data_IF_318794051981
#
_entry.id   IF_318794051981
#
_cell.length_a   1.000
_cell.length_b   1.000
_cell.length_c   1.000
_cell.angle_alpha   90.00
_cell.angle_beta   90.00
_cell.angle_gamma   90.00
#
_symmetry.space_group_name_H-M   'P 1'
#
loop_
_entity.id
_entity.type
_entity.pdbx_description
1 polymer ?
#
# COMPACT_ATOMS: atom_id res chain seq x y z
N UNK A 1 -7.26 16.02 0.00
CA UNK A 1 -6.73 16.03 1.50
C UNK A 1 -5.61 17.02 1.35
N UNK A 2 -4.20 16.37 0.95
CA UNK A 2 -3.13 17.21 0.99
C UNK A 2 -3.42 18.83 0.42
N UNK A 3 -4.01 19.26 -0.51
CA UNK A 3 -3.83 20.19 -1.36
C UNK A 3 -4.54 21.19 -1.09
N UNK A 4 -5.93 20.67 0.13
CA UNK A 4 -7.06 21.10 0.39
C UNK A 4 -7.27 21.51 2.05
N UNK A 5 -7.16 20.57 2.79
CA UNK A 5 -6.99 20.75 3.68
C UNK A 5 -5.82 20.35 5.07
N UNK A 6 -4.87 21.01 4.54
CA UNK A 6 -4.10 21.41 5.74
C UNK A 6 -2.97 22.58 5.00
N UNK A 7 -2.17 23.15 5.79
CA UNK A 7 -1.02 24.13 4.91
C UNK A 7 -0.25 23.46 3.77
N UNK A 8 0.27 24.37 3.09
CA UNK A 8 1.54 23.83 2.24
C UNK A 8 2.71 22.76 3.50
N UNK A 9 2.72 21.73 2.55
CA UNK A 9 3.67 20.82 3.22
C UNK A 9 4.36 19.94 2.86
N UNK A 10 4.69 18.66 3.16
CA UNK A 10 5.40 17.79 2.52
C UNK A 10 5.00 16.34 3.31
N UNK A 11 4.72 15.30 2.78
CA UNK A 11 4.39 13.90 3.04
C UNK A 11 5.75 13.12 3.35
N UNK A 12 5.63 12.31 4.17
CA UNK A 12 6.52 11.65 4.90
C UNK A 12 7.56 11.14 3.76
N UNK A 13 6.82 10.91 3.12
CA UNK A 13 7.98 9.86 1.51
C UNK A 13 8.60 11.27 0.85
N UNK A 14 7.93 12.30 0.72
CA UNK A 14 8.16 13.56 -0.33
C UNK A 14 9.68 14.20 0.57
N UNK A 15 9.48 14.19 1.84
CA UNK A 15 10.63 14.79 3.07
C UNK A 15 11.87 14.05 2.94
N UNK A 16 11.76 12.45 3.19
CA UNK A 16 12.91 11.64 2.78
C UNK A 16 13.58 11.46 1.95
N UNK A 17 12.69 11.25 0.60
CA UNK A 17 13.89 11.97 -0.73
C UNK A 17 14.57 12.90 -0.82
N UNK A 18 13.54 13.84 -0.42
CA UNK A 18 14.34 14.94 -0.30
C UNK A 18 15.74 15.94 0.52
N UNK A 19 15.61 14.83 1.80
CA UNK A 19 16.14 14.75 2.69
C UNK A 19 17.65 13.97 1.98
N UNK A 20 17.25 12.71 1.68
CA UNK A 20 18.84 12.01 0.65
C UNK A 20 19.32 12.49 -0.43
N UNK A 21 18.22 13.47 -1.35
CA UNK A 21 18.61 14.22 -2.60
C UNK A 21 19.33 15.34 -2.07
N UNK A 22 19.30 15.93 -1.02
CA UNK A 22 20.13 17.27 -0.52
C UNK A 22 19.35 18.32 -1.12
N UNK A 23 17.70 18.49 -1.06
CA UNK A 23 17.10 19.15 -1.33
C UNK A 23 16.56 20.01 -0.45
N UNK A 24 15.87 21.30 -0.58
CA UNK A 24 15.44 21.81 0.13
C UNK A 24 14.09 21.74 0.64
N UNK A 25 13.44 21.89 1.90
CA UNK A 25 12.11 21.33 2.40
C UNK A 25 11.02 22.87 2.06
N UNK A 26 9.71 22.43 1.74
CA UNK A 26 8.99 23.69 1.86
C UNK A 26 7.73 23.53 2.73
N UNK A 27 7.00 24.15 3.10
CA UNK A 27 5.98 24.14 4.52
C UNK A 27 6.45 23.41 5.48
N UNK A 28 5.11 22.62 6.04
CA UNK A 28 5.26 22.07 7.27
C UNK A 28 6.26 20.51 7.02
N UNK A 29 6.33 20.41 7.93
CA UNK A 29 7.38 19.18 7.72
C UNK A 29 7.11 18.02 8.62
N UNK A 30 7.00 16.60 8.15
CA UNK A 30 6.69 15.42 9.25
C UNK A 30 7.47 15.89 10.27
N UNK A 31 8.59 16.20 10.59
CA UNK A 31 9.36 16.02 11.96
C UNK A 31 9.16 17.40 12.82
N UNK A 32 8.44 18.22 11.90
CA UNK A 32 8.67 19.60 12.58
C UNK A 32 6.80 19.17 13.19
N UNK A 33 6.36 18.50 12.83
CA UNK A 33 5.04 18.12 13.46
C UNK A 33 4.54 16.74 14.20
N UNK A 34 5.61 16.02 14.50
CA UNK A 34 5.48 15.16 15.38
C UNK A 34 7.00 15.16 16.37
N UNK A 35 7.11 16.94 16.00
CA UNK A 35 7.93 17.20 17.67
C UNK A 35 6.55 18.53 17.87
N UNK A 36 5.99 18.74 17.66
CA UNK A 36 4.56 19.96 17.80
C UNK A 36 3.40 19.24 18.70
N UNK A 37 3.38 18.19 18.16
CA UNK A 37 2.41 16.95 18.40
C UNK A 37 2.82 16.61 20.30
N UNK A 38 4.44 16.24 20.35
CA UNK A 38 4.42 15.86 21.49
C UNK A 38 4.71 16.96 22.32
N UNK A 39 5.08 18.03 22.41
CA UNK A 39 5.06 19.55 23.16
C UNK A 39 3.24 19.81 23.30
N UNK A 40 2.64 19.84 22.73
CA UNK A 40 0.86 20.12 22.48
C UNK A 40 0.71 18.89 23.68
N UNK A 41 0.77 17.47 24.03
CA UNK A 41 0.56 16.14 24.76
C UNK A 41 1.25 16.86 26.31
N UNK A 42 2.58 17.11 25.68
CA UNK A 42 2.97 18.00 27.53
C UNK A 42 2.33 18.89 28.11
N UNK A 43 2.12 19.82 26.87
CA UNK A 43 1.34 20.93 27.84
C UNK A 43 -0.13 21.13 27.82
N UNK A 44 -0.69 19.82 27.61
CA UNK A 44 -2.18 19.49 27.85
C UNK A 44 -2.24 18.92 29.27
N UNK A 45 -1.04 18.15 29.45
CA UNK A 45 -0.94 17.08 30.55
C UNK A 45 -0.38 18.35 31.99
N UNK A 46 0.63 19.49 31.97
CA UNK A 46 0.74 20.21 32.64
C UNK A 46 -0.03 21.35 33.14
N UNK A 47 -1.15 21.51 32.53
CA UNK A 47 -2.44 22.00 32.44
C UNK A 47 -2.94 21.70 33.38
N UNK A 48 -4.03 20.40 32.50
CA UNK A 48 -4.78 19.54 33.66
C UNK A 48 -4.07 19.19 34.71
N UNK A 49 -2.86 19.06 34.88
CA UNK A 49 -2.33 18.38 36.61
C UNK A 49 -2.59 19.81 37.54
N UNK A 50 -2.74 21.28 37.00
CA UNK A 50 -2.33 22.38 38.10
C UNK A 50 -4.31 22.63 38.71
N UNK A 51 -5.28 21.64 38.00
CA UNK A 51 -6.52 22.31 38.42
C UNK A 51 -7.28 20.81 39.35
N UNK A 52 -7.41 21.61 40.23
CA UNK A 52 -8.37 20.53 41.52
C UNK A 52 -10.09 20.65 40.97
N UNK A 53 -10.97 19.90 40.37
CA UNK A 53 -12.34 19.93 40.11
C UNK A 53 -12.86 19.97 41.38
N UNK A 54 -14.02 21.24 41.88
CA UNK A 54 -14.78 20.68 43.06
C UNK A 54 -16.41 20.65 42.79
N UNK A 55 -16.77 20.90 41.23
CA UNK A 55 -17.97 20.29 40.50
C UNK A 55 -17.45 19.17 39.44
N UNK A 56 -18.80 18.53 39.30
CA UNK A 56 -18.38 17.79 38.00
C UNK A 56 -16.95 16.59 38.25
N UNK A 57 -16.84 16.45 39.06
CA UNK A 57 -15.62 15.21 39.60
C UNK A 57 -14.97 14.52 38.54
N UNK A 58 -16.39 13.86 37.98
CA UNK A 58 -16.45 12.55 37.52
C UNK A 58 -15.88 12.79 35.69
N UNK A 59 -16.70 13.76 35.41
CA UNK A 59 -16.10 14.34 34.07
C UNK A 59 -14.60 14.98 33.74
N UNK A 60 -14.45 15.45 35.79
CA UNK A 60 -13.15 16.06 35.00
C UNK A 60 -11.91 15.12 35.01
N UNK A 61 -12.15 13.89 35.59
CA UNK A 61 -11.18 12.66 35.48
C UNK A 61 -11.78 12.12 34.57
N UNK A 62 -12.56 11.69 33.40
CA UNK A 62 -12.68 11.85 32.20
C UNK A 62 -11.61 12.39 31.47
N UNK A 63 -11.82 13.62 30.95
CA UNK A 63 -11.19 14.37 30.34
C UNK A 63 -9.44 14.71 30.95
N UNK A 64 -9.29 13.99 32.22
CA UNK A 64 -8.04 13.87 32.59
C UNK A 64 -7.36 12.94 32.01
N UNK A 65 -8.43 11.91 32.34
CA UNK A 65 -7.59 10.60 31.30
C UNK A 65 -7.54 11.29 29.69
N UNK A 66 -8.34 11.77 29.34
CA UNK A 66 -8.34 11.96 27.85
C UNK A 66 -7.00 12.86 27.36
N UNK A 67 -6.39 13.61 28.34
CA UNK A 67 -4.92 13.97 27.79
C UNK A 67 -4.14 13.35 28.27
N UNK A 68 -3.95 12.48 28.95
CA UNK A 68 -2.90 11.43 29.22
C UNK A 68 -3.11 10.21 27.90
N UNK A 69 -4.85 9.98 27.26
CA UNK A 69 -4.72 9.27 25.82
C UNK A 69 -4.01 10.14 24.76
N UNK A 70 -4.04 11.47 24.91
CA UNK A 70 -3.32 12.12 23.37
C UNK A 70 -2.05 12.23 23.98
N UNK A 71 -1.79 12.26 25.12
CA UNK A 71 -0.43 12.15 25.23
C UNK A 71 0.59 11.04 25.03
N UNK A 72 0.17 10.27 25.27
CA UNK A 72 0.53 8.75 24.83
C UNK A 72 0.14 8.60 23.13
N UNK A 73 -0.88 9.00 22.91
CA UNK A 73 -0.76 9.05 21.25
C UNK A 73 -0.36 9.58 20.45
N UNK A 74 0.30 10.83 21.06
CA UNK A 74 1.08 12.28 20.49
C UNK A 74 2.03 10.84 20.52
N UNK A 75 3.27 10.46 21.41
CA UNK A 75 4.56 9.96 21.31
C UNK A 75 4.32 8.38 20.68
N UNK A 76 3.00 7.92 20.54
CA UNK A 76 3.38 6.45 19.37
C UNK A 76 3.41 7.23 18.36
N UNK A 77 3.00 8.38 18.17
CA UNK A 77 2.78 8.87 16.44
C UNK A 77 4.49 9.24 16.18
N UNK A 78 4.58 10.27 17.05
CA UNK A 78 6.17 11.15 16.82
C UNK A 78 6.86 9.74 16.68
N UNK A 79 7.25 8.87 17.51
CA UNK A 79 8.09 7.47 17.60
C UNK A 79 8.24 6.49 16.29
N UNK A 80 6.46 6.61 15.87
CA UNK A 80 6.79 6.08 14.79
C UNK A 80 7.29 6.68 13.61
N UNK A 81 7.37 8.21 13.11
CA UNK A 81 7.78 8.87 12.30
C UNK A 81 8.72 8.54 12.23
N UNK A 82 9.62 9.06 13.43
CA UNK A 82 11.54 8.64 13.56
C UNK A 82 11.54 7.62 13.22
N UNK A 83 10.91 6.20 13.53
CA UNK A 83 11.16 5.07 12.38
C UNK A 83 11.06 5.06 11.10
N UNK A 84 9.73 5.65 10.66
CA UNK A 84 9.57 5.30 9.53
C UNK A 84 10.38 6.68 8.59
N UNK A 85 11.26 7.47 8.96
CA UNK A 85 12.25 8.46 8.29
C UNK A 85 13.38 7.70 8.23
N UNK A 86 13.86 6.48 9.11
CA UNK A 86 15.20 5.70 9.04
C UNK A 86 14.70 4.65 8.00
N UNK A 87 13.74 3.85 8.07
CA UNK A 87 13.39 3.05 7.64
C UNK A 87 13.03 3.88 5.48
N UNK A 88 12.61 4.43 5.61
CA UNK A 88 13.05 5.23 4.53
C UNK A 88 14.37 5.33 3.58
N UNK A 89 15.34 5.92 4.86
CA UNK A 89 16.96 6.07 4.40
C UNK A 89 17.44 4.93 4.08
N UNK A 90 16.68 3.74 4.66
CA UNK A 90 17.52 2.44 3.70
C UNK A 90 16.79 2.21 2.42
N UNK A 91 15.18 2.48 2.27
CA UNK A 91 15.37 2.48 0.75
C UNK A 91 16.27 3.32 -0.68
N UNK A 92 16.85 4.05 -0.01
CA UNK A 92 17.69 4.71 -0.55
C UNK A 92 19.13 4.96 -1.10
N UNK A 93 19.17 4.34 0.17
CA UNK A 93 21.26 3.65 1.05
C UNK A 93 21.41 2.10 0.96
N UNK A 94 20.54 1.22 1.04
CA UNK A 94 20.36 -0.56 1.04
C UNK A 94 21.36 -0.24 2.21
N UNK A 95 21.59 0.20 2.95
CA UNK A 95 22.30 0.26 4.33
C UNK A 95 21.63 -0.37 5.51
N UNK A 96 21.69 -1.58 5.92
CA UNK A 96 21.16 -2.66 7.28
C UNK A 96 21.09 -1.80 8.54
N UNK A 97 21.93 -1.03 8.76
CA UNK A 97 22.22 0.00 9.75
C UNK A 97 21.26 1.02 9.64
N UNK A 98 20.79 1.72 8.83
CA UNK A 98 19.77 2.62 8.99
C UNK A 98 18.49 2.10 9.76
N UNK A 99 18.30 0.40 9.11
CA UNK A 99 16.87 -0.43 9.53
C UNK A 99 17.21 -0.19 11.50
N UNK A 100 18.58 -0.58 11.45
CA UNK A 100 18.99 -0.73 13.68
C UNK A 100 18.73 0.46 14.09
N UNK A 101 18.84 1.50 13.20
CA UNK A 101 18.60 3.15 13.92
C UNK A 101 16.92 3.21 14.12
N UNK A 102 16.18 2.48 13.07
CA UNK A 102 14.45 2.50 13.33
C UNK A 102 14.37 1.54 14.22
N UNK A 103 14.52 1.00 14.78
CA UNK A 103 14.64 -0.17 15.37
C UNK A 103 13.76 0.45 17.03
N UNK A 104 14.38 0.79 17.12
CA UNK A 104 14.50 1.63 19.04
C UNK A 104 13.22 2.77 19.37
N UNK A 105 13.00 3.15 18.15
CA UNK A 105 12.17 4.13 17.55
C UNK A 105 10.66 3.21 17.52
N UNK A 106 10.50 2.44 16.78
CA UNK A 106 9.72 1.44 16.51
C UNK A 106 9.42 0.78 17.69
N UNK A 107 9.89 0.25 18.44
CA UNK A 107 9.83 -0.09 19.53
C UNK A 107 8.94 0.79 21.02
N UNK A 108 9.85 2.02 20.99
CA UNK A 108 8.99 2.91 22.05
C UNK A 108 7.51 3.36 21.23
N UNK A 109 7.44 3.49 20.09
CA UNK A 109 5.81 3.51 19.61
C UNK A 109 5.22 2.33 20.12
N UNK A 110 5.63 1.40 19.89
CA UNK A 110 4.68 0.03 20.21
C UNK A 110 4.39 0.06 22.33
N UNK A 111 5.42 0.64 22.45
CA UNK A 111 5.42 1.14 24.21
C UNK A 111 4.26 1.67 24.88
N UNK A 112 4.20 2.95 23.86
CA UNK A 112 3.68 4.15 23.94
C UNK A 112 1.72 3.07 23.56
N UNK A 113 1.62 2.90 22.45
CA UNK A 113 0.38 2.39 22.71
C UNK A 113 0.08 1.49 23.41
N UNK A 114 0.88 0.43 24.12
CA UNK A 114 0.57 -0.48 24.90
C UNK A 114 0.32 0.41 26.01
N UNK A 115 0.56 1.58 26.75
CA UNK A 115 0.00 2.59 27.59
C UNK A 115 -1.13 3.15 27.26
N UNK A 116 -1.67 3.39 25.96
CA UNK A 116 -3.09 4.23 25.52
C UNK A 116 -3.93 3.03 25.77
N UNK A 117 -3.58 1.60 25.62
CA UNK A 117 -4.25 0.14 25.54
C UNK A 117 -5.09 0.48 26.80
N UNK A 118 -4.19 0.29 28.11
CA UNK A 118 -4.23 0.95 29.38
C UNK A 118 -4.79 2.03 29.98
N UNK A 119 -4.67 2.67 29.16
CA UNK A 119 -5.75 3.96 29.78
C UNK A 119 -7.24 4.21 29.17
N UNK A 120 -7.58 3.15 28.04
CA UNK A 120 -8.76 3.36 27.04
C UNK A 120 -9.65 1.98 27.21
N UNK A 121 -8.83 1.39 27.89
CA UNK A 121 -9.58 -0.61 28.23
C UNK A 121 -10.78 -0.41 29.00
N UNK A 122 -10.59 0.29 29.86
CA UNK A 122 -11.81 0.49 31.02
C UNK A 122 -12.87 1.80 30.88
N UNK A 123 -12.22 2.64 30.08
CA UNK A 123 -13.20 3.85 29.95
C UNK A 123 -13.64 3.99 28.32
N UNK A 124 -13.17 3.18 27.40
CA UNK A 124 -14.05 3.61 26.39
C UNK A 124 -14.65 2.51 25.55
N UNK A 125 -15.70 2.77 25.20
CA UNK A 125 -16.54 1.63 24.24
C UNK A 125 -15.28 1.15 23.29
N UNK A 126 -15.20 2.13 22.10
CA UNK A 126 -14.97 1.72 20.90
C UNK A 126 -14.23 3.17 20.47
N UNK A 127 -13.47 3.24 19.41
CA UNK A 127 -12.88 4.11 19.01
C UNK A 127 -13.62 4.82 17.75
N UNK A 128 -13.70 4.37 16.86
CA UNK A 128 -14.80 4.44 14.95
C UNK A 128 -16.01 4.14 15.61
N UNK A 129 -17.15 5.03 15.31
CA UNK A 129 -18.65 4.95 15.55
C UNK A 129 -19.48 4.45 13.81
N UNK A 130 -18.88 4.63 13.02
CA UNK A 130 -18.04 3.83 12.31
C UNK A 130 -17.83 2.34 11.70
N UNK A 131 -18.70 1.01 12.18
CA UNK A 131 -17.68 0.12 12.55
C UNK A 131 -18.57 -0.66 11.25
N UNK A 132 -17.70 -0.81 10.04
CA UNK A 132 -18.47 -1.35 8.66
C UNK A 132 -17.06 -1.67 7.92
N UNK A 133 -17.22 -2.30 6.90
CA UNK A 133 -16.24 -2.63 5.61
C UNK A 133 -16.00 -1.34 5.12
N UNK A 134 -16.61 -0.12 5.22
CA UNK A 134 -15.97 0.77 4.76
C UNK A 134 -14.72 1.75 5.25
N UNK A 135 -14.68 1.52 6.37
CA UNK A 135 -13.45 1.56 7.03
C UNK A 135 -12.02 0.65 6.77
N UNK A 136 -11.22 1.25 6.40
CA UNK A 136 -10.17 0.81 5.81
C UNK A 136 -8.79 0.74 6.48
N UNK A 137 -8.68 1.92 7.19
CA UNK A 137 -7.51 2.13 8.02
C UNK A 137 -7.28 2.43 8.97
N UNK A 138 -6.45 1.86 9.85
CA UNK A 138 -5.30 1.15 9.66
C UNK A 138 -5.57 -0.33 9.13
N UNK A 139 -6.74 -0.65 9.92
CA UNK A 139 -7.36 -2.46 9.58
C UNK A 139 -8.49 -2.31 9.34
N UNK A 140 -8.69 -3.38 8.27
CA UNK A 140 -10.57 -3.33 7.63
C UNK A 140 -11.32 -3.35 8.81
N UNK A 141 -12.57 -2.91 9.44
CA UNK A 141 -13.10 -3.18 10.13
C UNK A 141 -14.43 -3.74 9.66
N UNK A 142 -14.28 -4.71 9.33
CA UNK A 142 -15.45 -5.99 8.59
C UNK A 142 -15.82 -6.34 10.27
N UNK A 143 -17.22 -6.37 10.00
CA UNK A 143 -17.86 -7.08 11.30
C UNK A 143 -17.36 -6.93 13.08
N UNK A 144 -17.32 -5.35 12.75
CA UNK A 144 -16.97 -4.42 14.15
C UNK A 144 -15.31 -5.35 14.69
N UNK A 145 -15.11 -5.54 13.50
CA UNK A 145 -13.36 -5.91 14.04
C UNK A 145 -12.30 -4.62 14.35
N UNK A 146 -11.18 -4.10 14.85
CA UNK A 146 -10.52 -3.27 15.42
C UNK A 146 -11.27 -1.92 15.64
N UNK A 147 -12.04 -2.20 16.33
CA UNK A 147 -12.66 -0.84 17.08
C UNK A 147 -12.33 -0.44 18.06
N UNK A 148 -11.56 -1.07 18.56
CA UNK A 148 -10.67 -0.53 19.83
C UNK A 148 -9.16 -1.05 19.96
N UNK A 149 -8.60 0.07 20.99
CA UNK A 149 -7.36 -0.01 20.71
C UNK A 149 -6.17 -1.59 21.01
N UNK A 150 -7.12 -1.77 22.30
CA UNK A 150 -6.89 -2.88 22.80
C UNK A 150 -6.52 -4.20 21.18
N UNK A 151 -7.39 -4.47 20.53
CA UNK A 151 -7.35 -4.65 19.44
C UNK A 151 -6.06 -4.45 18.39
N UNK A 152 -6.03 -3.72 18.33
CA UNK A 152 -4.40 -3.12 17.54
C UNK A 152 -3.55 -2.70 18.01
N UNK A 153 -3.38 -3.17 19.19
CA UNK A 153 -1.87 -3.48 20.38
C UNK A 153 -1.16 -4.59 19.57
N UNK A 154 -2.26 -6.43 19.13
CA UNK A 154 -1.29 -7.21 18.88
C UNK A 154 -0.91 -6.81 17.16
N UNK A 155 -1.14 -6.23 16.60
CA UNK A 155 -1.00 -5.70 14.79
C UNK A 155 0.23 -4.97 15.16
N UNK A 156 0.45 -4.49 15.68
CA UNK A 156 1.49 -3.50 15.87
C UNK A 156 3.05 -4.32 16.64
N UNK A 157 2.22 -5.29 17.58
CA UNK A 157 2.98 -6.33 17.97
C UNK A 157 3.84 -7.02 17.24
N UNK A 158 2.85 -7.22 16.29
CA UNK A 158 3.64 -8.20 15.29
C UNK A 158 4.30 -7.38 13.74
N UNK A 159 3.88 -6.67 13.59
CA UNK A 159 4.53 -5.52 13.09
C UNK A 159 6.08 -5.58 13.24
N UNK A 160 6.13 -4.89 14.70
CA UNK A 160 7.13 -4.97 15.27
C UNK A 160 8.36 -6.13 15.70
N UNK A 161 7.47 -7.39 15.65
CA UNK A 161 8.41 -8.49 15.39
C UNK A 161 8.96 -9.29 13.96
N UNK A 162 8.11 -9.00 13.28
CA UNK A 162 8.33 -8.72 11.60
C UNK A 162 9.77 -8.32 11.09
N UNK A 163 9.34 -7.09 11.31
CA UNK A 163 10.87 -5.81 11.31
C UNK A 163 11.80 -6.22 12.10
N UNK A 164 12.00 -6.64 13.16
CA UNK A 164 12.98 -7.77 13.80
C UNK A 164 13.90 -8.92 13.24
N UNK A 165 12.75 -9.48 12.52
CA UNK A 165 12.98 -10.54 11.90
C UNK A 165 14.04 -10.45 10.76
N UNK A 166 13.43 -9.47 9.68
CA UNK A 166 14.01 -8.85 8.87
C UNK A 166 15.16 -8.11 8.75
N UNK A 167 15.51 -7.52 10.06
CA UNK A 167 16.73 -6.97 10.44
C UNK A 167 17.57 -8.54 10.26
N UNK A 168 17.49 -9.04 10.90
CA UNK A 168 18.10 -10.17 10.78
C UNK A 168 18.28 -11.05 10.22
N UNK A 169 17.58 -11.42 9.75
CA UNK A 169 17.86 -12.16 8.25
C UNK A 169 18.47 -11.29 7.10
N UNK A 170 18.44 -10.36 6.83
CA UNK A 170 19.43 -9.28 5.83
C UNK A 170 21.19 -9.13 6.45
N UNK A 171 20.87 -8.83 8.09
CA UNK A 171 22.20 -9.52 8.12
C UNK A 171 23.10 -10.43 8.27
N UNK A 172 21.95 -11.69 7.99
CA UNK A 172 22.72 -13.10 7.70
C UNK A 172 23.00 -12.94 6.83
N UNK A 173 22.36 -12.32 6.32
CA UNK A 173 23.02 -12.69 4.34
C UNK A 173 24.44 -11.71 4.07
N UNK A 174 24.85 -11.09 4.60
CA UNK A 174 25.95 -10.51 4.69
C UNK A 174 25.87 -9.71 2.71
N UNK A 175 25.64 -9.25 3.10
CA UNK A 175 25.26 -8.50 1.15
C UNK A 175 25.24 -9.17 -0.11
N UNK A 176 24.83 -10.75 0.67
CA UNK A 176 24.49 -11.75 -0.79
C UNK A 176 23.30 -11.95 -0.95
N UNK A 177 22.83 -11.76 -2.19
CA UNK A 177 21.39 -11.50 -2.64
C UNK A 177 20.37 -11.62 -2.11
N UNK A 178 19.23 -10.03 -2.60
CA UNK A 178 18.21 -9.89 -3.04
C UNK A 178 17.61 -11.25 -2.36
N UNK A 179 16.19 -11.66 -1.76
CA UNK A 179 15.84 -12.79 -2.02
C UNK A 179 14.99 -12.91 -3.61
N UNK A 180 15.16 -14.30 -3.86
CA UNK A 180 15.32 -14.65 -5.33
C UNK A 180 13.99 -14.53 -5.76
N UNK A 181 13.90 -13.39 -6.70
CA UNK A 181 12.80 -13.22 -7.49
C UNK A 181 12.04 -14.54 -8.51
N UNK A 182 10.75 -14.89 -7.83
CA UNK A 182 10.15 -15.86 -7.68
C UNK A 182 8.97 -15.42 -8.95
N UNK A 183 9.03 -15.55 -10.43
CA UNK A 183 8.46 -15.51 -11.50
C UNK A 183 7.09 -16.09 -11.26
N UNK A 184 5.83 -15.67 -11.11
CA UNK A 184 4.71 -15.95 -11.36
C UNK A 184 4.23 -17.18 -12.54
N UNK A 185 3.74 -18.20 -12.02
CA UNK A 185 3.53 -19.53 -12.91
C UNK A 185 2.42 -18.92 -13.63
N UNK A 186 2.44 -19.03 -14.82
CA UNK A 186 1.19 -18.94 -15.87
C UNK A 186 0.72 -20.68 -15.48
N UNK A 187 -0.92 -20.02 -15.86
CA UNK A 187 -1.43 -21.13 -16.05
C UNK A 187 -2.10 -21.17 -17.46
N UNK A 188 -2.38 -22.50 -18.01
CA UNK A 188 -2.87 -22.72 -19.25
C UNK A 188 -4.48 -22.52 -19.31
N UNK A 189 -4.83 -21.31 -20.28
CA UNK A 189 -6.50 -21.10 -20.32
C UNK A 189 -6.70 -20.88 -21.41
N UNK A 190 -7.81 -21.92 -22.06
CA UNK A 190 -8.11 -21.57 -23.02
C UNK A 190 -9.17 -20.49 -23.76
N UNK A 191 -8.13 -19.19 -24.29
CA UNK A 191 -8.91 -18.26 -24.55
C UNK A 191 -9.87 -18.36 -25.89
N UNK A 192 -10.81 -17.99 -25.90
CA UNK A 192 -11.60 -18.18 -26.87
C UNK A 192 -12.05 -17.19 -28.05
N UNK A 193 -11.86 -15.87 -27.78
CA UNK A 193 -12.11 -14.97 -28.64
C UNK A 193 -10.91 -14.13 -29.52
N UNK A 194 -9.42 -14.20 -29.11
CA UNK A 194 -8.22 -14.24 -29.40
C UNK A 194 -7.33 -14.90 -28.99
N UNK A 195 -6.42 -14.82 -30.64
CA UNK A 195 -5.79 -16.43 -30.97
C UNK A 195 -4.00 -15.75 -30.47
N UNK A 196 -3.75 -13.96 -30.47
CA UNK A 196 -2.51 -13.73 -30.66
C UNK A 196 -2.22 -13.15 -28.70
N UNK A 197 -0.74 -14.21 -28.92
CA UNK A 197 -0.10 -14.45 -27.41
C UNK A 197 1.00 -13.62 -27.46
N UNK A 198 2.01 -13.09 -26.18
CA UNK A 198 3.39 -12.44 -25.71
C UNK A 198 3.78 -13.03 -24.69
N UNK A 199 4.90 -13.20 -24.36
CA UNK A 199 5.50 -13.65 -23.44
C UNK A 199 6.14 -12.76 -22.94
N UNK A 200 5.46 -12.31 -21.54
CA UNK A 200 5.89 -11.16 -21.17
C UNK A 200 7.14 -11.11 -20.99
N UNK A 201 8.14 -9.84 -21.17
CA UNK A 201 9.24 -9.48 -21.39
C UNK A 201 9.81 -8.49 -21.77
N UNK A 202 11.28 -8.06 -21.66
CA UNK A 202 11.68 -6.81 -22.14
C UNK A 202 11.47 -6.79 -23.34
N UNK A 203 11.55 -5.70 -24.62
CA UNK A 203 11.33 -5.58 -26.02
C UNK A 203 10.51 -6.49 -26.51
N UNK A 204 9.72 -7.10 -25.70
CA UNK A 204 8.06 -7.68 -26.90
C UNK A 204 6.84 -6.53 -26.75
N UNK A 205 6.71 -6.81 -28.15
CA UNK A 205 5.67 -6.01 -28.25
C UNK A 205 4.24 -6.64 -27.68
N UNK A 206 3.35 -5.74 -26.87
CA UNK A 206 2.18 -5.94 -26.58
C UNK A 206 0.69 -5.83 -27.41
N UNK A 207 0.18 -5.02 -28.84
CA UNK A 207 -0.45 -4.89 -29.12
C UNK A 207 -0.52 -5.51 -30.49
N UNK A 208 -1.78 -6.16 -30.60
CA UNK A 208 -1.59 -6.75 -31.98
C UNK A 208 -1.65 -6.07 -33.13
N UNK A 209 -2.12 -4.68 -33.51
CA UNK A 209 -1.87 -3.80 -34.10
C UNK A 209 -0.65 -2.55 -34.35
N UNK A 210 0.33 -2.56 -33.39
CA UNK A 210 1.48 -1.52 -33.54
C UNK A 210 3.04 -2.33 -32.77
N UNK A 211 3.92 -1.61 -33.01
CA UNK A 211 5.14 -2.06 -31.97
C UNK A 211 5.71 -1.31 -31.24
N UNK A 212 4.40 -1.35 -30.38
CA UNK A 212 5.34 -0.51 -28.64
C UNK A 212 5.54 -2.09 -27.83
N UNK A 213 7.02 -1.90 -27.80
CA UNK A 213 7.60 -2.43 -26.44
C UNK A 213 7.13 -1.94 -25.34
N UNK A 214 7.86 -3.26 -24.59
CA UNK A 214 8.06 -3.35 -22.62
C UNK A 214 9.16 -2.85 -22.79
N UNK A 215 9.31 -1.73 -22.32
CA UNK A 215 10.85 -1.13 -22.06
C UNK A 215 11.22 -1.94 -20.53
N UNK A 216 10.58 -1.58 -19.43
CA UNK A 216 10.67 -2.81 -18.61
C UNK A 216 10.05 -2.82 -17.93
N UNK A 217 9.87 -4.07 -16.73
CA UNK A 217 8.57 -4.92 -16.55
C UNK A 217 9.64 -5.78 -14.77
N UNK A 218 8.59 -5.68 -13.91
CA UNK A 218 8.89 -6.46 -12.71
C UNK A 218 9.16 -8.07 -12.79
N UNK A 219 10.25 -8.26 -12.32
CA UNK A 219 10.95 -9.46 -12.45
C UNK A 219 9.62 -10.97 -12.18
N UNK A 220 8.45 -10.46 -11.41
CA UNK A 220 7.38 -11.54 -11.13
C UNK A 220 6.87 -11.54 -12.20
N UNK A 221 6.41 -10.80 -12.88
CA UNK A 221 5.91 -10.98 -14.37
C UNK A 221 6.54 -11.40 -15.39
N UNK A 222 7.29 -11.54 -15.71
CA UNK A 222 8.29 -12.15 -16.50
C UNK A 222 7.86 -13.73 -17.12
N UNK A 223 7.72 -14.05 -18.30
CA UNK A 223 7.19 -15.10 -18.41
C UNK A 223 5.94 -15.22 -18.59
N UNK A 224 5.13 -14.91 -18.19
CA UNK A 224 3.70 -14.98 -18.48
C UNK A 224 3.37 -14.92 -19.66
N UNK A 225 2.35 -15.15 -20.13
CA UNK A 225 1.30 -15.80 -21.16
C UNK A 225 0.35 -14.76 -21.14
N UNK A 226 0.54 -13.00 -22.17
CA UNK A 226 -0.30 -12.11 -22.03
C UNK A 226 -0.74 -12.50 -23.87
N UNK A 227 -2.10 -11.22 -23.56
CA UNK A 227 -3.09 -11.74 -24.81
C UNK A 227 -2.85 -10.20 -25.86
N UNK A 228 -3.00 -10.39 -26.98
CA UNK A 228 -2.41 -9.28 -28.12
C UNK A 228 -3.79 -9.00 -28.10
N UNK A 229 -4.27 -7.68 -27.75
CA UNK A 229 -5.70 -7.10 -28.38
C UNK A 229 -5.41 -5.85 -29.35
N UNK A 230 -5.96 -5.79 -30.00
CA UNK A 230 -5.77 -4.31 -30.93
C UNK A 230 -5.63 -3.25 -30.22
N UNK A 231 -4.73 -2.42 -30.02
CA UNK A 231 -5.03 -0.76 -29.60
C UNK A 231 -6.27 0.16 -29.84
N UNK A 232 -6.43 -0.37 -31.27
CA UNK A 232 -7.59 0.64 -31.98
C UNK A 232 -8.89 -0.26 -31.42
N UNK A 233 -8.68 -1.27 -31.55
CA UNK A 233 -10.29 -1.99 -31.08
C UNK A 233 -10.47 -1.33 -29.68
N UNK A 234 -10.40 -1.45 -28.77
CA UNK A 234 -9.93 -0.66 -27.03
C UNK A 234 -10.27 0.06 -26.91
N UNK A 235 -9.87 1.42 -27.99
CA UNK A 235 -10.36 2.80 -27.94
C UNK A 235 -11.91 2.80 -28.43
N UNK A 236 -12.24 2.21 -29.58
CA UNK A 236 -13.27 2.15 -29.71
C UNK A 236 -14.06 1.36 -29.32
N UNK A 237 -14.19 0.47 -28.90
CA UNK A 237 -15.27 -0.60 -28.08
C UNK A 237 -14.87 -1.08 -26.94
N UNK A 238 -13.35 -0.94 -26.43
CA UNK A 238 -13.13 -1.54 -25.11
C UNK A 238 -12.53 -3.04 -25.34
N UNK A 239 -12.30 -3.93 -24.19
CA UNK A 239 -11.59 -4.94 -24.11
C UNK A 239 -12.78 -6.00 -23.48
N UNK A 240 -12.95 -7.20 -24.52
CA UNK A 240 -13.61 -7.58 -24.50
C UNK A 240 -12.33 -9.43 -24.34
N UNK A 241 -12.64 -10.29 -23.13
CA UNK A 241 -11.89 -11.61 -23.34
C UNK A 241 -12.91 -12.84 -22.36
N UNK A 242 -13.19 -13.51 -23.68
CA UNK A 242 -13.68 -14.58 -23.49
C UNK A 242 -12.60 -16.00 -23.39
N UNK A 243 -13.19 -16.55 -22.12
CA UNK A 243 -11.86 -17.75 -21.90
C UNK A 243 -13.16 -19.01 -21.16
N UNK A 244 -12.00 -20.14 -20.89
CA UNK A 244 -12.19 -21.32 -20.49
C UNK A 244 -10.94 -22.01 -19.09
N UNK A 245 -11.33 -21.95 -18.44
CA UNK A 245 -10.61 -22.64 -17.27
C UNK A 245 -11.00 -23.82 -16.95
N UNK A 246 -10.36 -24.98 -15.75
CA UNK A 246 -10.30 -26.26 -15.14
C UNK A 246 -10.42 -25.73 -13.97
N UNK A 247 -9.08 -24.92 -13.70
CA UNK A 247 -9.13 -24.43 -12.37
C UNK A 247 -9.51 -22.85 -12.15
N UNK A 248 -9.67 -22.28 -10.70
CA UNK A 248 -10.09 -21.35 -10.51
C UNK A 248 -8.56 -20.54 -10.64
N UNK A 249 -8.64 -19.39 -11.51
CA UNK A 249 -7.49 -18.65 -12.08
C UNK A 249 -7.54 -17.48 -11.78
N UNK A 250 -6.35 -16.09 -11.72
CA UNK A 250 -6.54 -14.56 -11.40
C UNK A 250 -5.87 -14.44 -12.91
N UNK A 251 -6.80 -13.53 -13.48
CA UNK A 251 -6.60 -12.53 -15.00
C UNK A 251 -5.48 -11.19 -14.28
N UNK A 252 -4.45 -11.17 -14.95
CA UNK A 252 -4.03 -9.89 -14.54
C UNK A 252 -3.82 -9.06 -15.39
N UNK A 253 -4.10 -7.59 -15.57
CA UNK A 253 -4.50 -6.45 -15.78
C UNK A 253 -3.72 -5.18 -15.94
N UNK A 254 -3.20 -4.94 -16.45
CA UNK A 254 -2.21 -3.43 -16.40
C UNK A 254 -2.77 -2.44 -16.93
N UNK A 255 -3.18 -1.50 -16.25
CA UNK A 255 -3.87 -0.01 -16.28
C UNK A 255 -2.42 0.96 -16.33
N UNK A 256 -2.93 1.78 -16.77
CA UNK A 256 -1.87 3.17 -17.01
C UNK A 256 -1.52 3.90 -15.93
N UNK A 257 -0.67 4.60 -15.40
CA UNK A 257 -1.32 5.09 -14.36
C UNK A 257 -0.90 6.79 -14.22
N UNK A 258 -1.98 7.47 -15.11
CA UNK A 258 -1.83 8.48 -15.64
C UNK A 258 -3.55 8.88 -16.27
N UNK A 259 -4.31 9.63 -15.71
CA UNK A 259 -5.41 10.24 -16.26
C UNK A 259 -5.72 10.46 -17.38
N UNK A 260 -5.96 9.83 -18.62
CA UNK A 260 -5.83 10.13 -20.18
C UNK A 260 -7.17 8.97 -20.58
N UNK A 261 -7.86 10.41 -21.25
CA UNK A 261 -8.85 9.56 -22.25
C UNK A 261 -8.75 7.93 -23.10
N UNK A 262 -7.01 8.35 -23.22
CA UNK A 262 -7.36 6.88 -24.03
C UNK A 262 -6.88 5.64 -23.41
N UNK A 263 -6.69 5.79 -22.41
CA UNK A 263 -6.30 4.90 -21.12
C UNK A 263 -7.46 4.15 -20.53
N UNK A 264 -7.18 3.09 -20.63
CA UNK A 264 -8.80 2.40 -19.38
C UNK A 264 -8.60 3.10 -18.19
N UNK A 265 -9.72 3.52 -17.34
CA UNK A 265 -9.26 3.47 -15.86
C UNK A 265 -9.68 2.75 -15.06
N UNK A 266 -8.75 2.73 -14.24
CA UNK A 266 -8.25 1.65 -13.16
C UNK A 266 -10.21 1.22 -12.50
N UNK A 267 -10.53 -0.06 -11.62
CA UNK A 267 -11.07 0.06 -10.77
C UNK A 267 -11.52 0.62 -9.83
N UNK A 268 -12.96 1.67 -9.96
CA UNK A 268 -12.60 2.30 -8.09
C UNK A 268 -13.87 2.60 -7.68
N UNK A 269 -14.04 1.85 -6.53
CA UNK A 269 -15.45 1.65 -5.69
C UNK A 269 -16.33 2.80 -5.40
N UNK A 270 -15.09 4.14 -5.32
CA UNK A 270 -15.70 5.26 -5.39
C UNK A 270 -16.76 5.72 -6.21
N UNK A 271 -16.76 5.27 -6.99
CA UNK A 271 -17.42 5.83 -8.75
C UNK A 271 -18.19 4.28 -9.34
N UNK A 272 -17.81 3.11 -8.70
CA UNK A 272 -18.27 1.97 -9.20
C UNK A 272 -18.66 1.39 -8.36
N UNK A 273 -20.58 0.57 -7.92
CA UNK A 273 -20.05 -0.79 -7.02
C UNK A 273 -19.76 -1.75 -7.81
N UNK A 274 -19.16 -2.17 -8.90
CA UNK A 274 -19.45 -3.55 -9.31
C UNK A 274 -17.80 -3.45 -9.19
N UNK A 275 -16.80 -2.06 -8.90
CA UNK A 275 -15.39 -2.25 -9.27
C UNK A 275 -14.51 -3.39 -8.66
N UNK A 276 -15.29 -4.45 -7.97
CA UNK A 276 -14.49 -4.92 -6.82
C UNK A 276 -15.14 -6.43 -7.13
N UNK A 277 -16.34 -6.73 -8.13
CA UNK A 277 -17.07 -8.04 -7.96
C UNK A 277 -16.03 -9.25 -8.47
N UNK A 278 -14.70 -8.69 -8.80
CA UNK A 278 -13.59 -9.95 -9.07
C UNK A 278 -12.78 -10.00 -8.31
N UNK A 279 -11.98 -9.24 -6.99
CA UNK A 279 -11.74 -9.01 -5.98
C UNK A 279 -10.47 -7.97 -6.71
N UNK A 280 -10.77 -6.89 -8.00
CA UNK A 280 -9.87 -5.70 -8.96
C UNK A 280 -9.72 -4.76 -8.05
N UNK A 281 -10.20 -4.22 -7.10
CA UNK A 281 -10.21 -2.79 -6.90
C UNK A 281 -9.10 -2.16 -5.96
N UNK A 282 -8.25 -3.49 -5.77
CA UNK A 282 -6.57 -3.24 -5.37
C UNK A 282 -5.57 -3.40 -5.99
N UNK A 283 -4.58 -2.46 -6.98
CA UNK A 283 -3.69 -2.49 -7.31
C UNK A 283 -2.77 -3.68 -6.61
N UNK A 284 -2.35 -4.71 -7.02
CA UNK A 284 -1.27 -5.77 -6.72
C UNK A 284 0.18 -6.10 -7.09
N UNK A 285 0.53 -4.58 -8.14
CA UNK A 285 1.80 -4.11 -8.63
C UNK A 285 1.55 -3.20 -9.28
N UNK A 286 2.51 -1.89 -8.16
CA UNK A 286 2.30 -0.21 -8.71
C UNK A 286 3.54 -0.20 -9.70
N UNK A 287 3.61 -0.02 -10.46
CA UNK A 287 4.64 0.45 -11.70
C UNK A 287 5.13 -0.79 -11.95
N UNK A 288 4.54 -1.20 -12.35
CA UNK A 288 5.05 -2.99 -12.93
C UNK A 288 5.48 -3.51 -13.77
N UNK A 289 5.25 -2.63 -15.22
CA UNK A 289 5.95 -2.21 -15.75
C UNK A 289 6.08 -0.68 -16.81
N UNK A 290 6.82 -0.73 -17.92
CA UNK A 290 6.73 0.45 -18.86
C UNK A 290 6.74 0.24 -19.99
N UNK A 291 6.02 0.60 -20.93
CA UNK A 291 6.23 0.12 -22.69
C UNK A 291 7.28 1.60 -23.16
N UNK A 292 7.68 1.76 -24.24
CA UNK A 292 8.22 2.88 -25.00
C UNK A 292 7.38 3.65 -25.10
N UNK A 293 7.95 4.88 -24.91
CA UNK A 293 6.96 6.31 -25.23
C UNK A 293 5.22 6.47 -24.19
N UNK A 294 5.37 5.52 -22.82
CA UNK A 294 4.00 5.56 -22.06
C UNK A 294 4.40 5.61 -20.67
N UNK A 295 3.29 6.31 -20.19
CA UNK A 295 3.52 6.42 -18.49
C UNK A 295 3.37 4.85 -17.67
N UNK A 296 4.23 4.69 -16.52
CA UNK A 296 3.94 3.29 -16.25
C UNK A 296 2.55 2.48 -15.92
N UNK A 297 2.98 1.43 -15.82
CA UNK A 297 1.59 0.41 -15.45
C UNK A 297 1.14 -0.30 -14.01
N UNK A 298 -0.10 0.21 -13.91
CA UNK A 298 -0.12 -0.86 -12.46
C UNK A 298 -1.03 -1.94 -12.81
N UNK A 299 -0.41 -3.21 -12.13
CA UNK A 299 -1.53 -4.61 -12.58
C UNK A 299 -2.19 -4.42 -11.17
N UNK A 300 -3.55 -5.23 -12.02
CA UNK A 300 -4.71 -5.76 -10.56
C UNK A 300 -5.07 -7.02 -11.27
N UNK A 301 -5.41 -7.67 -10.50
CA UNK A 301 -5.55 -9.27 -10.41
C UNK A 301 -7.43 -9.46 -10.46
N UNK A 302 -7.90 -9.87 -11.34
CA UNK A 302 -9.53 -10.42 -11.22
C UNK A 302 -9.45 -11.79 -11.07
N UNK A 303 -10.61 -12.54 -9.99
CA UNK A 303 -10.00 -13.64 -9.75
C UNK A 303 -11.58 -14.57 -10.28
N UNK A 304 -11.46 -15.50 -11.15
CA UNK A 304 -12.47 -16.34 -11.65
C UNK A 304 -12.44 -17.39 -11.10
N UNK A 305 -13.63 -18.32 -10.81
CA UNK A 305 -14.17 -19.94 -10.83
C UNK A 305 -13.33 -20.55 -12.03
N UNK A 306 -13.39 -22.12 -11.92
CA UNK A 306 -13.64 -22.81 -12.38
C UNK A 306 -14.71 -22.44 -13.58
N UNK A 307 -14.35 -22.75 -14.79
CA UNK A 307 -16.14 -22.18 -15.99
C UNK A 307 -15.32 -21.77 -17.25
N UNK A 308 -16.72 -21.12 -17.77
CA UNK A 308 -16.15 -20.32 -18.62
C UNK A 308 -17.18 -19.23 -18.58
N UNK A 309 -15.96 -18.03 -18.78
CA UNK A 309 -16.10 -16.78 -18.17
C UNK A 309 -15.82 -15.49 -19.73
N UNK A 310 -16.91 -14.42 -19.35
CA UNK A 310 -16.44 -13.31 -20.24
C UNK A 310 -16.25 -12.46 -19.62
N UNK A 311 -15.14 -11.63 -19.68
CA UNK A 311 -14.68 -10.48 -18.84
C UNK A 311 -14.98 -9.00 -20.23
N UNK A 312 -15.72 -8.51 -19.20
CA UNK A 312 -15.84 -6.86 -20.57
C UNK A 312 -15.02 -5.59 -19.70
N UNK A 313 -13.58 -5.06 -20.28
CA UNK A 313 -13.44 -3.84 -19.83
C UNK A 313 -13.90 -2.56 -20.77
N UNK A 314 -14.08 -1.82 -20.57
CA UNK A 314 -14.47 -0.20 -20.16
C UNK A 314 -13.25 -0.26 -21.78
N UNK A 315 -13.82 1.01 -22.22
CA UNK A 315 -13.10 2.20 -23.74
C UNK A 315 -11.56 2.16 -23.15
N UNK A 316 -10.56 2.19 -23.51
CA UNK A 316 -9.01 2.68 -23.59
C UNK A 316 -8.18 1.53 -23.48
N UNK A 317 -7.20 1.68 -23.46
CA UNK A 317 -5.71 0.59 -23.69
C UNK A 317 -5.64 0.52 -22.65
N UNK A 318 -5.03 -1.36 -22.23
CA UNK A 318 -4.66 -1.56 -21.54
C UNK A 318 -4.28 -2.93 -21.64
N UNK A 319 -3.56 -3.45 -20.52
CA UNK A 319 -2.53 -4.59 -21.02
C UNK A 319 -3.30 -5.95 -20.12
N UNK A 320 -3.36 -7.03 -21.59
CA UNK A 320 -3.89 -8.04 -20.43
C UNK A 320 -2.38 -9.17 -20.49
N UNK A 321 -2.07 -9.22 -19.16
CA UNK A 321 -0.84 -10.17 -18.81
C UNK A 321 -0.65 -11.33 -18.93
N UNK A 322 -1.64 -11.82 -18.51
CA UNK A 322 -2.24 -13.48 -18.40
C UNK A 322 -3.11 -13.83 -17.54
N UNK A 323 -2.95 -15.18 -17.45
CA UNK A 323 -3.48 -16.07 -16.05
C UNK A 323 -2.47 -16.82 -15.38
N UNK A 324 -2.83 -16.52 -13.48
CA UNK A 324 -2.03 -17.70 -13.00
C UNK A 324 -2.88 -18.17 -12.13
N UNK A 325 -2.51 -18.91 -11.24
CA UNK A 325 -3.35 -19.86 -10.30
C UNK A 325 -3.71 -19.40 -9.22
N UNK A 326 -4.88 -19.60 -8.93
CA UNK A 326 -5.93 -18.59 -7.45
C UNK A 326 -4.93 -18.62 -6.06
N UNK A 327 -4.43 -19.45 -6.23
CA UNK A 327 -3.43 -20.18 -5.16
C UNK A 327 -2.02 -19.50 -5.01
N UNK A 328 -1.56 -18.98 -6.10
CA UNK A 328 -0.64 -18.38 -6.28
C UNK A 328 -0.63 -16.86 -5.44
N UNK A 329 -0.13 -16.52 -4.49
CA UNK A 329 0.45 -15.75 -3.54
C UNK A 329 0.52 -14.53 -4.51
N UNK A 330 -0.39 -13.50 -4.32
CA UNK A 330 0.07 -12.35 -5.34
C UNK A 330 0.54 -10.97 -3.96
N UNK A 331 1.76 -10.99 -3.90
CA UNK A 331 2.50 -9.53 -2.62
C UNK A 331 1.85 -8.57 -3.74
N UNK A 332 1.68 -7.29 -2.80
CA UNK A 332 1.21 -6.19 -2.97
C UNK A 332 2.68 -5.73 -2.67
N UNK A 333 2.89 -4.93 -3.29
CA UNK A 333 3.95 -3.84 -3.36
C UNK A 333 4.18 -3.38 -4.95
N UNK A 334 5.14 -2.12 -4.85
CA UNK A 334 5.57 -0.97 -5.80
C UNK A 334 7.28 -1.81 -6.77
N UNK A 335 6.60 -1.98 -7.85
CA UNK A 335 8.28 -2.62 -9.12
C UNK A 335 8.78 -1.46 -8.89
N UNK A 336 8.64 0.30 -8.61
CA UNK A 336 9.55 1.36 -8.81
C UNK A 336 9.73 1.58 -10.11
N UNK A 337 9.17 1.37 -11.00
CA UNK A 337 9.71 1.24 -12.22
C UNK A 337 9.34 2.61 -12.94
N UNK A 338 8.75 3.50 -12.38
CA UNK A 338 8.31 5.01 -12.63
C UNK A 338 9.47 5.77 -12.33
N UNK A 339 10.54 5.28 -11.91
CA UNK A 339 12.05 6.05 -11.02
C UNK A 339 12.07 6.60 -10.21
N UNK A 340 11.07 5.94 -9.34
CA UNK A 340 11.05 6.49 -7.89
C UNK A 340 11.64 5.44 -6.54
N UNK A 341 11.90 4.38 -7.63
CA UNK A 341 12.48 3.01 -6.76
C UNK A 341 11.52 2.31 -5.60
N UNK A 342 11.58 1.00 -5.08
CA UNK A 342 10.70 0.06 -5.09
C UNK A 342 10.34 0.48 -3.50
N UNK A 343 9.14 0.16 -3.15
CA UNK A 343 8.52 0.09 -2.05
C UNK A 343 9.09 -1.04 -1.33
N UNK A 344 9.60 -0.38 0.44
CA UNK A 344 10.05 -1.57 1.10
C UNK A 344 9.26 -1.54 2.93
N UNK A 345 7.95 -1.92 2.26
CA UNK A 345 6.87 -2.51 2.91
C UNK A 345 6.52 -4.07 3.08
N UNK A 346 7.64 -4.68 2.56
CA UNK A 346 8.18 -5.95 2.92
C UNK A 346 8.91 -6.30 3.76
N UNK A 347 9.40 -5.16 4.51
CA UNK A 347 10.14 -4.86 6.08
C UNK A 347 9.09 -5.54 7.13
N UNK A 348 7.76 -5.39 6.84
CA UNK A 348 6.68 -6.03 7.97
C UNK A 348 5.96 -6.90 7.44
N UNK A 349 6.45 -7.58 6.62
CA UNK A 349 5.05 -8.55 6.39
C UNK A 349 6.28 -10.18 6.71
#
# INVERSE_FOLDING_TARGET
MYESEAPEGEMIIEYAEKEWKKQGHIGETPVQVAKEVVEHGKKALASIETVKATKDVEEFKRLKNDMYCYDEMANFYAEKVKSALWILRFKYSNNVADLEQALPFLQKSVEHYAKLVKLTEDSYLYANSMQTKQRKIPMRGVDKTFIHWKEMLPVFTKELNHFKKSIDSLKSLNGATAAKIIPYQAVDVKVLNETETYLVNKNIEVFADTSVQIKEVAEQLVGLRGIKISKEKQLKVGTEIKFSTKVPVKLLVGFFNQKNPNYLAPPQLETDASANNYGQSEIKISNALVLNGFPPVNVHAYSFPAGTHTLNLGKGECLVLGFIDDKQELRIFNAGLDGRGKDIDWLFE
#
